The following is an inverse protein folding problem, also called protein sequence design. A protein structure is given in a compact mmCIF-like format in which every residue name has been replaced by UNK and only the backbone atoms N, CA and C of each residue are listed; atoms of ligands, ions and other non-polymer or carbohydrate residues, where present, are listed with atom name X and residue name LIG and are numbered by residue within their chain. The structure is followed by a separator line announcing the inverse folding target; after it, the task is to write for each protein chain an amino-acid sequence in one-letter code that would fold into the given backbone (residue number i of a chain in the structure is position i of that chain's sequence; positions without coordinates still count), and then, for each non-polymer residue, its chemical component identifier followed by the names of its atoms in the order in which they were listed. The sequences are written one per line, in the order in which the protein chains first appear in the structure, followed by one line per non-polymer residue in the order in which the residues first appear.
data_IF_159143424156
#
_entry.id   IF_159143424156
#
_cell.length_a   1.000
_cell.length_b   1.000
_cell.length_c   1.000
_cell.angle_alpha   90.00
_cell.angle_beta   90.00
_cell.angle_gamma   90.00
#
_symmetry.space_group_name_H-M   'P 1'
#
loop_
_entity.id
_entity.type
_entity.pdbx_description
1 polymer ?
#
# COMPACT_ATOMS: atom_id res chain seq x y z
N UNK A 1 -27.80 -5.26 2.61
CA UNK A 1 -27.78 -6.52 3.26
C UNK A 1 -26.43 -7.68 2.74
N UNK A 2 -26.53 -7.54 1.60
CA UNK A 2 -24.74 -8.09 0.51
C UNK A 2 -23.86 -7.50 1.45
N UNK A 3 -23.75 -6.56 1.32
CA UNK A 3 -21.98 -6.44 1.40
C UNK A 3 -21.66 -6.77 2.74
N UNK A 4 -22.91 -6.74 3.37
CA UNK A 4 -22.38 -7.19 5.34
C UNK A 4 -21.62 -8.39 5.14
N UNK A 5 -22.53 -9.18 4.37
CA UNK A 5 -22.37 -10.67 4.16
C UNK A 5 -20.47 -11.03 3.61
N UNK A 6 -20.26 -10.09 2.61
CA UNK A 6 -18.60 -10.10 1.87
C UNK A 6 -17.85 -9.23 3.38
N UNK A 7 -17.84 -8.84 3.77
CA UNK A 7 -17.11 -8.39 5.14
C UNK A 7 -16.72 -9.47 5.67
N UNK A 8 -17.92 -10.35 6.37
CA UNK A 8 -17.41 -11.29 6.87
C UNK A 8 -17.27 -12.38 6.50
N UNK A 9 -17.14 -12.75 4.58
CA UNK A 9 -16.59 -13.38 4.15
C UNK A 9 -14.74 -13.07 4.16
N UNK A 10 -15.18 -12.05 3.92
CA UNK A 10 -13.48 -11.55 4.21
C UNK A 10 -12.65 -11.98 5.31
N UNK A 11 -13.60 -11.18 6.41
CA UNK A 11 -12.65 -11.46 7.71
C UNK A 11 -12.28 -13.20 8.12
N UNK A 12 -13.83 -13.87 7.67
CA UNK A 12 -13.39 -15.62 7.46
C UNK A 12 -12.07 -15.66 6.85
N UNK A 13 -11.97 -14.81 5.74
CA UNK A 13 -10.85 -15.41 4.19
C UNK A 13 -9.23 -15.15 5.44
N UNK A 14 -9.31 -13.71 5.92
CA UNK A 14 -8.22 -13.12 6.59
C UNK A 14 -8.01 -14.08 7.99
N UNK A 15 -9.01 -15.04 8.36
CA UNK A 15 -8.75 -16.19 9.78
C UNK A 15 -9.14 -14.95 11.06
N UNK A 16 -9.90 -13.88 10.77
CA UNK A 16 -10.15 -12.46 12.14
C UNK A 16 -11.66 -12.66 12.39
N UNK A 17 -12.32 -14.01 11.84
CA UNK A 17 -13.44 -14.32 11.92
C UNK A 17 -13.88 -15.78 11.82
N UNK A 18 -14.30 -16.70 12.66
CA UNK A 18 -14.49 -18.03 12.67
C UNK A 18 -15.20 -18.81 11.53
N UNK A 19 -16.36 -18.16 11.39
CA UNK A 19 -17.12 -18.04 10.09
C UNK A 19 -17.60 -19.35 10.64
N UNK A 20 -18.34 -19.82 11.46
CA UNK A 20 -19.29 -20.94 11.63
C UNK A 20 -20.30 -21.12 10.84
N UNK A 21 -21.11 -20.05 10.63
CA UNK A 21 -22.24 -19.93 9.75
C UNK A 21 -21.84 -20.02 7.97
N UNK A 22 -20.36 -19.78 8.02
CA UNK A 22 -20.21 -20.35 6.71
C UNK A 22 -19.72 -21.86 6.59
N UNK A 23 -19.28 -22.69 7.53
CA UNK A 23 -18.77 -23.73 7.57
C UNK A 23 -19.94 -24.86 7.71
N UNK A 24 -20.79 -24.45 8.38
CA UNK A 24 -22.26 -24.77 8.43
C UNK A 24 -23.10 -24.70 7.21
N UNK A 25 -22.96 -23.71 6.37
CA UNK A 25 -23.59 -23.09 5.42
C UNK A 25 -24.57 -22.68 5.40
N UNK A 26 -25.04 -22.08 6.57
CA UNK A 26 -26.34 -21.55 6.74
C UNK A 26 -26.10 -20.00 6.18
N UNK A 27 -24.96 -19.04 6.26
CA UNK A 27 -25.09 -17.81 5.79
C UNK A 27 -25.12 -17.79 4.30
N UNK A 28 -24.71 -19.06 3.79
CA UNK A 28 -24.43 -19.37 1.99
C UNK A 28 -25.19 -19.89 1.65
N UNK A 29 -26.50 -19.98 2.05
CA UNK A 29 -28.00 -20.18 1.62
C UNK A 29 -28.65 -19.66 0.66
N UNK A 30 -28.78 -19.69 -0.62
CA UNK A 30 -29.00 -18.53 -1.90
C UNK A 30 -28.13 -17.68 -2.19
N UNK A 31 -26.42 -18.28 -1.92
CA UNK A 31 -25.38 -16.77 -1.63
C UNK A 31 -25.00 -16.96 -3.54
N UNK A 32 -25.31 -15.76 -3.83
CA UNK A 32 -24.87 -15.47 -5.30
C UNK A 32 -23.42 -15.00 -5.58
N UNK A 33 -22.29 -16.44 -5.44
CA UNK A 33 -20.82 -16.56 -5.90
C UNK A 33 -20.62 -15.81 -7.41
N UNK A 34 -21.62 -15.74 -8.00
CA UNK A 34 -20.83 -15.09 -9.66
C UNK A 34 -20.83 -13.71 -9.05
N UNK A 35 -22.14 -13.26 -8.38
CA UNK A 35 -21.80 -11.86 -8.33
C UNK A 35 -20.39 -11.79 -7.24
N UNK A 36 -20.01 -12.44 -6.19
CA UNK A 36 -19.40 -12.35 -5.68
C UNK A 36 -18.06 -12.56 -6.36
N UNK A 37 -17.82 -12.73 -7.17
CA UNK A 37 -16.46 -13.59 -7.91
C UNK A 37 -16.52 -11.98 -8.65
N UNK A 38 -17.33 -11.52 -8.88
CA UNK A 38 -16.63 -10.10 -9.50
C UNK A 38 -16.54 -8.98 -9.22
N UNK A 39 -17.19 -8.84 -7.50
CA UNK A 39 -16.66 -8.30 -6.52
C UNK A 39 -15.27 -8.25 -5.93
N UNK A 40 -14.90 -9.37 -6.05
CA UNK A 40 -13.26 -10.15 -5.58
C UNK A 40 -12.57 -9.77 -6.85
N UNK A 41 -13.05 -9.63 -7.89
CA UNK A 41 -12.12 -9.13 -9.27
C UNK A 41 -11.48 -7.77 -9.15
N UNK A 42 -13.00 -7.17 -8.77
CA UNK A 42 -13.09 -5.20 -8.28
C UNK A 42 -12.13 -5.01 -7.44
N UNK A 43 -12.42 -5.77 -6.49
CA UNK A 43 -11.61 -5.21 -5.24
C UNK A 43 -10.47 -5.72 -5.19
N UNK A 44 -9.83 -6.71 -6.54
CA UNK A 44 -8.23 -7.41 -6.47
C UNK A 44 -8.24 -8.19 -5.25
N UNK A 45 -9.42 -9.17 -4.74
CA UNK A 45 -8.96 -9.99 -3.56
C UNK A 45 -9.04 -11.16 -3.95
N UNK A 46 -8.90 -11.84 -5.41
CA UNK A 46 -9.36 -13.36 -5.46
C UNK A 46 -8.48 -14.13 -4.47
N UNK A 47 -7.48 -14.19 -5.15
CA UNK A 47 -6.26 -14.51 -4.00
C UNK A 47 -6.90 -14.74 -2.61
N UNK A 48 -6.92 -13.72 -1.49
CA UNK A 48 -7.31 -13.87 -0.37
C UNK A 48 -8.67 -14.49 -0.25
N UNK A 49 -9.68 -13.80 -1.00
CA UNK A 49 -10.71 -14.72 -0.91
C UNK A 49 -11.10 -16.61 -0.73
N UNK A 50 -9.96 -16.97 -1.99
CA UNK A 50 -10.00 -18.31 -2.07
C UNK A 50 -9.10 -19.09 -0.91
N UNK A 51 -8.75 -17.97 -0.13
CA UNK A 51 -8.32 -18.94 1.23
C UNK A 51 -9.28 -19.20 2.17
N UNK A 52 -10.53 -18.34 1.98
CA UNK A 52 -11.61 -18.64 2.69
C UNK A 52 -12.45 -19.82 1.94
N UNK A 53 -12.60 -19.81 0.77
CA UNK A 53 -13.03 -20.67 -0.10
C UNK A 53 -12.86 -22.16 0.18
N UNK A 54 -11.37 -22.31 0.15
CA UNK A 54 -10.55 -23.42 0.30
C UNK A 54 -11.15 -24.29 2.05
N UNK A 55 -11.11 -23.62 2.67
CA UNK A 55 -11.91 -23.89 4.10
C UNK A 55 -13.09 -24.28 3.73
N UNK A 56 -14.23 -24.06 3.02
CA UNK A 56 -15.93 -24.58 3.12
C UNK A 56 -15.43 -25.79 2.55
N UNK A 57 -16.59 -26.73 3.45
CA UNK A 57 -17.28 -27.51 3.07
C UNK A 57 -17.96 -27.76 1.55
N UNK A 58 -17.57 -29.20 0.56
CA UNK A 58 -17.87 -29.06 -0.74
C UNK A 58 -19.38 -28.69 -1.19
N UNK A 59 -20.17 -29.06 -0.04
CA UNK A 59 -21.46 -28.54 -0.37
C UNK A 59 -22.32 -27.79 -0.40
N UNK A 60 -21.30 -26.30 0.31
CA UNK A 60 -21.36 -25.30 0.01
C UNK A 60 -20.87 -24.03 -0.60
N UNK A 61 -19.53 -25.09 -1.16
CA UNK A 61 -18.97 -23.91 -1.93
C UNK A 61 -19.31 -23.43 -3.39
N UNK A 62 -18.50 -22.91 -4.42
CA UNK A 62 -19.24 -22.86 -5.60
C UNK A 62 -19.49 -23.90 -6.85
N UNK A 63 -20.12 -23.62 -7.39
CA UNK A 63 -20.31 -24.77 -8.52
C UNK A 63 -18.82 -24.89 -9.34
N UNK A 64 -18.68 -25.83 -9.21
CA UNK A 64 -17.34 -26.94 -10.26
C UNK A 64 -16.19 -25.62 -11.11
N UNK A 65 -17.65 -24.88 -12.30
CA UNK A 65 -16.95 -24.30 -12.90
C UNK A 65 -16.31 -23.04 -12.58
N UNK A 66 -17.40 -22.45 -11.69
CA UNK A 66 -17.07 -21.08 -11.21
C UNK A 66 -15.72 -21.35 -10.16
N UNK A 67 -15.50 -22.66 -9.06
CA UNK A 67 -14.28 -22.84 -8.19
C UNK A 67 -13.17 -22.75 -9.22
N UNK A 68 -13.04 -23.67 -10.22
CA UNK A 68 -12.19 -23.61 -11.30
C UNK A 68 -11.51 -22.14 -11.81
N UNK A 69 -12.20 -21.38 -12.06
CA UNK A 69 -11.99 -19.85 -12.21
C UNK A 69 -11.24 -19.51 -11.14
N UNK A 70 -12.14 -19.29 -9.80
CA UNK A 70 -11.29 -18.79 -8.84
C UNK A 70 -9.64 -19.53 -8.61
N UNK A 71 -9.68 -20.72 -8.83
CA UNK A 71 -8.61 -21.49 -8.54
C UNK A 71 -7.45 -21.09 -9.29
N UNK A 72 -8.12 -21.06 -11.05
CA UNK A 72 -7.44 -20.91 -11.75
C UNK A 72 -6.39 -19.24 -11.73
N UNK A 73 -7.19 -18.36 -11.10
CA UNK A 73 -6.80 -16.81 -10.72
C UNK A 73 -6.17 -16.89 -9.62
N UNK A 74 -6.42 -17.50 -8.98
CA UNK A 74 -5.19 -17.23 -7.48
C UNK A 74 -3.79 -18.41 -7.62
N UNK A 75 -3.83 -19.40 -8.34
CA UNK A 75 -2.52 -20.15 -8.92
C UNK A 75 -1.87 -18.88 -9.78
N UNK A 76 -2.57 -17.98 -10.64
CA UNK A 76 -1.69 -16.94 -11.72
C UNK A 76 -1.10 -16.24 -10.72
N UNK A 77 -1.94 -15.75 -9.74
CA UNK A 77 -1.53 -14.47 -8.57
C UNK A 77 -0.06 -15.25 -7.91
N UNK A 78 -0.67 -15.89 -6.97
CA UNK A 78 0.87 -17.28 -6.51
C UNK A 78 1.97 -17.10 -7.42
N UNK A 79 1.83 -17.41 -8.68
CA UNK A 79 2.84 -18.10 -9.38
C UNK A 79 3.71 -16.51 -9.74
N UNK A 80 2.65 -15.58 -10.28
CA UNK A 80 3.39 -13.69 -9.85
C UNK A 80 3.99 -13.10 -8.74
N UNK A 81 3.72 -13.93 -7.69
CA UNK A 81 4.09 -13.83 -6.33
C UNK A 81 6.03 -14.05 -6.35
N UNK A 82 5.61 -15.60 -6.54
CA UNK A 82 7.21 -15.95 -6.85
C UNK A 82 7.90 -15.31 -7.76
N UNK A 83 7.56 -15.12 -8.74
CA UNK A 83 8.35 -14.53 -10.06
C UNK A 83 8.97 -13.04 -9.51
N UNK A 84 7.92 -12.21 -8.57
CA UNK A 84 7.94 -10.94 -8.44
C UNK A 84 8.94 -10.67 -7.14
N UNK A 85 9.41 -11.96 -6.46
CA UNK A 85 9.99 -11.79 -5.05
C UNK A 85 10.70 -12.33 -5.38
N UNK A 86 11.75 -12.81 -6.33
CA UNK A 86 12.88 -12.89 -6.94
C UNK A 86 13.33 -11.82 -7.80
N UNK A 87 12.19 -11.34 -8.72
CA UNK A 87 12.73 -10.08 -9.59
C UNK A 87 12.96 -8.68 -8.40
N UNK A 88 12.31 -8.35 -7.27
CA UNK A 88 12.51 -8.03 -6.37
C UNK A 88 14.30 -7.47 -5.57
N UNK A 89 14.50 -8.97 -5.24
CA UNK A 89 16.03 -9.08 -4.56
C UNK A 89 16.58 -8.96 -5.83
N UNK A 90 16.78 -9.21 -7.08
CA UNK A 90 17.69 -9.16 -8.15
C UNK A 90 17.87 -7.60 -8.19
N UNK A 91 16.49 -6.86 -8.49
CA UNK A 91 16.66 -5.42 -8.56
C UNK A 91 17.20 -4.38 -7.45
N UNK A 92 16.73 -5.16 -6.27
CA UNK A 92 17.57 -4.24 -5.13
C UNK A 92 18.97 -4.40 -4.78
N UNK A 93 19.65 -5.71 -5.37
CA UNK A 93 20.90 -6.23 -5.01
C UNK A 93 21.82 -4.97 -6.33
N UNK A 94 21.32 -5.22 -7.43
CA UNK A 94 21.70 -4.53 -8.50
C UNK A 94 21.96 -2.83 -7.90
N UNK A 95 21.09 -2.23 -7.61
CA UNK A 95 21.16 -0.87 -7.07
C UNK A 95 22.00 -0.96 -6.18
N UNK A 96 22.38 -2.21 -4.83
CA UNK A 96 23.14 -2.15 -3.88
C UNK A 96 24.32 -2.03 -4.51
N UNK A 97 24.90 -3.17 -5.79
CA UNK A 97 26.01 -3.08 -6.15
C UNK A 97 26.19 -1.85 -6.98
N UNK A 98 25.48 -0.48 -7.59
CA UNK A 98 25.73 0.47 -8.28
C UNK A 98 26.16 1.58 -6.93
N UNK A 99 26.41 1.15 -5.51
CA UNK A 99 26.55 2.02 -4.27
C UNK A 99 26.07 2.83 -4.11
N UNK A 100 24.24 2.33 -4.15
CA UNK A 100 23.18 3.53 -3.46
C UNK A 100 22.52 2.54 -2.68
N UNK A 101 22.27 3.30 -1.08
CA UNK A 101 21.55 2.45 -0.37
C UNK A 101 19.87 2.69 -0.71
N UNK A 102 19.31 1.76 -0.40
CA UNK A 102 17.43 1.87 -1.19
C UNK A 102 17.00 0.61 0.13
N UNK A 103 15.58 0.84 -0.68
CA UNK A 103 14.70 -0.21 0.61
C UNK A 103 13.07 -0.01 -0.46
N UNK A 104 12.62 -1.31 -0.17
CA UNK A 104 11.46 -1.85 -1.32
C UNK A 104 10.28 -1.04 -0.18
N UNK A 105 9.34 0.06 -0.73
CA UNK A 105 8.56 1.29 0.19
C UNK A 105 7.37 0.20 0.41
N UNK A 106 6.55 -0.95 -1.04
CA UNK A 106 5.26 -1.65 -0.46
C UNK A 106 5.42 -2.62 -1.12
N UNK A 107 4.46 -3.50 -1.82
CA UNK A 107 4.68 -4.63 -2.84
C UNK A 107 5.06 -5.89 -1.65
N UNK A 108 5.66 -5.90 -2.41
CA UNK A 108 6.69 -7.43 -2.35
C UNK A 108 6.93 -7.53 -0.34
N UNK A 109 7.47 -6.17 0.18
CA UNK A 109 7.83 -6.22 1.73
C UNK A 109 6.52 -5.86 2.22
N UNK A 110 4.98 -5.71 2.10
CA UNK A 110 4.10 -5.67 2.70
C UNK A 110 3.82 -7.27 2.59
N UNK A 111 3.36 -7.96 1.42
CA UNK A 111 3.47 -9.21 1.22
C UNK A 111 4.02 -10.03 2.42
N UNK A 112 5.11 -10.19 2.73
CA UNK A 112 5.61 -10.53 4.07
C UNK A 112 5.11 -10.14 5.36
N UNK A 113 4.48 -9.88 5.53
CA UNK A 113 3.10 -9.75 6.48
C UNK A 113 2.25 -10.35 6.19
N UNK A 114 1.17 -10.90 5.57
CA UNK A 114 0.57 -11.63 5.40
C UNK A 114 0.85 -13.64 5.52
N UNK A 115 -0.11 -13.55 5.91
CA UNK A 115 -0.45 -15.25 6.67
C UNK A 115 0.03 -16.05 5.24
N UNK A 116 -1.14 -15.57 4.61
CA UNK A 116 -0.45 -16.26 3.52
C UNK A 116 -0.04 -15.34 1.95
N UNK A 117 1.64 -14.70 1.87
CA UNK A 117 2.03 -13.94 0.77
C UNK A 117 1.46 -13.95 -0.35
N UNK A 118 1.03 -15.06 -0.65
CA UNK A 118 1.33 -16.16 -2.44
C UNK A 118 -0.43 -15.34 -2.52
N UNK A 119 -1.06 -15.00 -1.58
CA UNK A 119 -2.63 -14.79 -2.05
C UNK A 119 -2.83 -13.41 -2.49
N UNK A 120 -1.81 -12.42 -2.10
CA UNK A 120 -1.45 -10.88 -2.31
C UNK A 120 -1.87 -10.77 -3.83
N UNK A 121 -2.75 -9.69 -4.28
CA UNK A 121 -2.40 -9.58 -5.63
C UNK A 121 -1.37 -8.70 -5.87
N UNK A 122 -0.08 -9.02 -6.44
CA UNK A 122 1.09 -8.30 -6.89
C UNK A 122 0.82 -6.98 -7.67
N UNK A 123 1.77 -6.17 -7.38
CA UNK A 123 1.36 -4.82 -8.57
C UNK A 123 3.06 -4.80 -9.02
N UNK A 124 3.65 -3.85 -9.24
CA UNK A 124 4.79 -2.92 -9.15
C UNK A 124 5.99 -3.21 -7.97
N UNK A 125 7.50 -2.61 -7.94
CA UNK A 125 8.42 -2.98 -7.39
C UNK A 125 8.51 -1.31 -7.59
N UNK A 126 8.12 -1.14 -6.07
CA UNK A 126 8.43 0.50 -5.30
C UNK A 126 9.58 0.46 -4.92
N UNK A 127 10.58 1.17 -5.29
CA UNK A 127 12.04 0.99 -4.23
C UNK A 127 12.40 3.00 -4.41
N UNK A 128 12.43 2.63 -3.11
CA UNK A 128 13.30 4.34 -2.61
C UNK A 128 14.87 4.13 -2.63
N UNK A 129 15.61 5.19 -3.47
CA UNK A 129 16.70 4.98 -3.39
C UNK A 129 17.30 6.43 -2.78
N UNK A 130 18.53 6.83 -1.96
CA UNK A 130 19.17 7.43 -1.21
C UNK A 130 19.79 8.00 -2.34
N UNK A 131 19.77 8.71 -3.27
CA UNK A 131 20.21 9.39 -4.30
C UNK A 131 19.71 10.62 -4.89
N UNK A 132 20.46 11.24 -5.59
CA UNK A 132 19.45 12.46 -6.25
C UNK A 132 18.54 12.00 -7.42
N UNK A 133 18.12 13.15 -7.80
CA UNK A 133 17.02 12.79 -9.08
C UNK A 133 17.78 12.49 -10.11
N UNK A 134 18.94 13.03 -10.70
CA UNK A 134 20.25 12.93 -11.55
C UNK A 134 20.63 11.56 -11.57
N UNK A 135 21.32 11.21 -10.70
CA UNK A 135 22.13 9.64 -10.45
C UNK A 135 20.75 8.96 -10.79
N UNK A 136 19.59 8.90 -10.04
CA UNK A 136 18.39 7.92 -10.13
C UNK A 136 18.30 7.48 -11.96
N UNK A 137 18.40 8.75 -12.16
CA UNK A 137 18.08 9.04 -14.05
C UNK A 137 19.03 7.77 -14.82
N UNK A 138 20.30 8.10 -14.41
CA UNK A 138 21.48 7.48 -14.76
C UNK A 138 21.72 5.66 -14.35
N UNK A 139 21.45 5.72 -13.18
CA UNK A 139 20.86 4.44 -12.66
C UNK A 139 19.75 3.51 -13.14
N UNK A 140 18.53 4.42 -13.52
CA UNK A 140 17.41 3.85 -14.25
C UNK A 140 18.21 3.52 -16.22
N UNK A 141 18.91 4.30 -16.42
CA UNK A 141 19.42 3.92 -17.50
C UNK A 141 20.21 2.88 -17.66
N UNK A 142 21.10 2.16 -16.74
CA UNK A 142 21.85 1.49 -16.52
C UNK A 142 21.14 0.07 -16.43
N UNK A 143 20.09 0.42 -15.22
CA UNK A 143 19.32 -0.90 -15.09
C UNK A 143 17.87 -1.25 -16.65
N UNK A 144 17.74 -0.32 -17.64
CA UNK A 144 16.93 -0.29 -18.30
C UNK A 144 17.95 -1.17 -19.64
N UNK A 145 19.29 -0.46 -19.53
CA UNK A 145 19.91 -1.58 -20.88
C UNK A 145 20.26 -2.91 -21.22
N UNK A 146 19.71 -4.00 -19.68
CA UNK A 146 19.53 -5.15 -20.44
C UNK A 146 18.56 -5.62 -20.18
N UNK A 147 17.61 -6.08 -21.08
CA UNK A 147 16.00 -6.19 -21.51
C UNK A 147 15.31 -5.52 -20.92
N UNK A 148 15.41 -3.76 -20.87
CA UNK A 148 14.34 -3.10 -20.29
C UNK A 148 13.97 -1.81 -20.91
N UNK A 149 13.58 -0.98 -20.18
CA UNK A 149 12.98 0.58 -21.32
C UNK A 149 12.67 1.51 -19.95
N UNK A 150 12.74 2.64 -20.14
CA UNK A 150 12.24 4.18 -19.20
C UNK A 150 10.97 3.79 -19.64
N UNK A 151 9.90 3.81 -19.17
CA UNK A 151 8.69 4.17 -19.54
C UNK A 151 7.96 5.18 -19.22
N UNK A 152 8.30 6.06 -18.21
CA UNK A 152 7.91 7.54 -17.16
C UNK A 152 8.71 7.98 -16.48
N UNK A 153 9.13 9.38 -16.59
CA UNK A 153 9.25 10.18 -15.39
C UNK A 153 8.60 10.98 -14.67
N UNK A 154 8.21 10.81 -13.54
CA UNK A 154 6.90 11.86 -12.87
C UNK A 154 7.50 12.39 -11.39
N UNK A 155 7.13 13.52 -11.05
CA UNK A 155 7.18 14.43 -9.68
C UNK A 155 8.10 13.44 -8.71
N UNK A 156 7.76 12.33 -8.22
CA UNK A 156 8.46 11.55 -7.43
C UNK A 156 9.31 10.79 -7.96
N UNK A 157 9.16 9.94 -8.95
CA UNK A 157 9.97 8.29 -9.33
C UNK A 157 10.48 8.47 -10.83
N UNK A 158 11.06 7.07 -10.86
CA UNK A 158 11.03 7.34 -12.61
C UNK A 158 10.78 5.75 -12.72
N UNK A 159 9.80 5.53 -13.46
CA UNK A 159 9.15 4.46 -14.11
C UNK A 159 9.98 3.64 -15.17
N UNK A 160 10.09 2.24 -15.12
CA UNK A 160 11.06 1.17 -16.13
C UNK A 160 11.04 -0.07 -16.20
N UNK A 161 10.71 -0.64 -16.80
CA UNK A 161 10.49 -2.21 -17.55
C UNK A 161 12.09 -2.67 -17.37
N UNK A 162 12.00 -3.54 -16.76
CA UNK A 162 13.24 -4.65 -16.53
C UNK A 162 13.39 -6.04 -16.48
N UNK A 163 13.84 -6.66 -17.42
CA UNK A 163 13.29 -8.23 -17.64
C UNK A 163 11.62 -8.23 -17.47
N UNK A 164 10.72 -7.82 -18.01
CA UNK A 164 9.24 -7.62 -18.12
C UNK A 164 8.32 -7.72 -16.63
N UNK A 165 9.80 -6.89 -15.79
CA UNK A 165 9.04 -6.42 -14.12
C UNK A 165 9.06 -5.03 -14.12
N UNK A 166 7.68 -3.97 -13.99
CA UNK A 166 7.35 -3.23 -13.65
C UNK A 166 8.28 -2.54 -12.55
N UNK A 167 9.27 -1.63 -12.27
CA UNK A 167 9.63 -0.70 -11.46
C UNK A 167 9.85 0.61 -11.21
N UNK A 168 9.50 0.81 -10.18
CA UNK A 168 9.63 2.39 -9.78
C UNK A 168 10.67 2.78 -8.67
N UNK A 169 11.72 3.64 -9.23
CA UNK A 169 13.34 4.10 -8.69
C UNK A 169 12.43 5.51 -8.32
N UNK A 170 12.14 5.62 -6.74
CA UNK A 170 11.34 6.97 -6.24
C UNK A 170 12.90 7.76 -5.52
N UNK A 171 12.83 9.09 -6.37
CA UNK A 171 13.89 9.92 -5.57
C UNK A 171 13.16 10.60 -3.92
N UNK A 172 11.98 10.70 -4.33
CA UNK A 172 11.21 10.86 -2.87
C UNK A 172 9.87 9.67 -2.44
N UNK A 173 9.46 9.01 -1.87
CA UNK A 173 8.63 7.88 -1.45
C UNK A 173 7.19 8.67 -1.96
N UNK A 174 6.62 10.09 -2.17
CA UNK A 174 6.10 10.67 -2.69
C UNK A 174 5.81 12.26 -2.65
N UNK A 175 4.36 13.19 -2.50
CA UNK A 175 4.06 14.07 -2.35
C UNK A 175 2.52 14.72 -2.18
N UNK A 176 2.62 15.63 -1.45
CA UNK A 176 1.07 16.27 -0.90
C UNK A 176 1.35 17.59 -1.97
N UNK A 177 -0.49 17.62 -2.24
CA UNK A 177 -0.71 19.12 -2.68
C UNK A 177 -0.97 20.31 -1.85
N UNK A 178 -0.70 20.18 -0.80
CA UNK A 178 -0.87 20.75 0.56
C UNK A 178 0.67 21.75 0.38
N UNK A 179 1.12 22.33 0.05
CA UNK A 179 2.61 22.95 0.32
C UNK A 179 2.95 22.89 1.42
N UNK A 180 2.08 23.07 2.74
CA UNK A 180 3.01 23.55 4.16
C UNK A 180 3.32 21.50 4.62
N UNK A 181 2.06 20.65 3.95
CA UNK A 181 2.21 19.40 4.57
C UNK A 181 2.85 18.93 3.29
N UNK A 182 3.49 19.44 2.26
CA UNK A 182 4.78 18.60 1.75
C UNK A 182 5.68 19.18 1.81
N UNK A 183 5.70 20.45 2.39
CA UNK A 183 7.48 20.25 3.02
C UNK A 183 7.72 19.42 4.31
N UNK A 184 6.29 19.40 5.24
CA UNK A 184 6.70 18.49 6.28
C UNK A 184 6.90 17.11 5.75
N UNK A 185 6.34 16.38 4.61
CA UNK A 185 6.74 15.14 4.42
C UNK A 185 7.55 15.02 3.97
N UNK A 186 8.78 16.02 3.52
CA UNK A 186 9.57 15.83 2.68
C UNK A 186 11.08 15.96 3.26
N UNK A 187 10.67 16.66 4.59
CA UNK A 187 11.63 16.57 5.66
C UNK A 187 11.29 15.28 6.53
N UNK A 188 10.33 14.73 6.78
CA UNK A 188 10.01 13.45 7.37
C UNK A 188 10.71 12.23 6.43
N UNK A 189 10.72 12.67 4.84
CA UNK A 189 11.51 11.53 4.39
C UNK A 189 12.82 11.45 4.52
N UNK A 190 13.44 12.53 4.14
CA UNK A 190 14.60 12.99 4.73
C UNK A 190 15.87 12.20 5.73
N UNK A 191 14.43 12.74 6.94
CA UNK A 191 14.83 12.32 8.40
C UNK A 191 14.75 10.54 8.54
N UNK A 192 13.99 9.73 7.44
CA UNK A 192 14.24 8.21 7.95
C UNK A 192 14.24 7.58 7.16
N UNK A 193 15.03 8.16 5.50
CA UNK A 193 15.84 7.29 5.02
C UNK A 193 16.54 6.22 5.28
N UNK A 194 18.10 7.02 6.06
CA UNK A 194 18.69 5.57 6.80
C UNK A 194 18.35 4.73 7.46
N UNK A 195 17.24 4.48 8.34
CA UNK A 195 16.57 3.62 9.38
C UNK A 195 15.87 2.94 8.38
N UNK A 196 15.35 3.32 6.89
CA UNK A 196 14.50 2.34 6.22
C UNK A 196 15.35 1.57 5.10
N UNK A 197 16.36 1.81 5.04
CA UNK A 197 17.49 1.34 4.28
C UNK A 197 18.75 0.22 5.15
N UNK A 198 18.30 0.63 6.04
CA UNK A 198 19.28 -0.92 7.07
C UNK A 198 18.24 -1.75 7.58
N UNK A 199 16.84 -1.79 7.64
CA UNK A 199 16.07 -2.67 8.15
C UNK A 199 15.62 -3.82 7.37
N UNK A 200 16.28 -4.30 7.70
CA UNK A 200 16.59 -5.92 6.70
C UNK A 200 14.88 -7.01 6.90
N UNK A 201 14.72 -7.57 5.76
CA UNK A 201 13.54 -8.55 5.82
C UNK A 201 13.98 -9.41 5.06
N UNK A 202 13.37 -10.49 5.51
CA UNK A 202 13.52 -12.05 4.52
C UNK A 202 11.87 -11.77 3.75
N UNK A 203 12.18 -12.01 2.38
CA UNK A 203 11.04 -11.82 1.01
C UNK A 203 10.66 -13.48 1.04
N UNK A 204 9.16 -14.01 0.94
CA UNK A 204 8.54 -15.06 1.19
C UNK A 204 9.63 -15.85 -0.07
N UNK A 205 9.35 -17.24 0.43
CA UNK A 205 9.58 -18.21 -0.78
C UNK A 205 11.35 -18.34 -1.04
N UNK A 206 12.34 -18.10 0.20
CA UNK A 206 13.71 -18.05 0.13
C UNK A 206 14.22 -17.38 -0.81
N UNK A 207 13.25 -16.12 -1.45
CA UNK A 207 13.78 -15.24 -2.42
C UNK A 207 15.29 -14.36 -2.20
N UNK A 208 15.70 -13.88 -0.68
CA UNK A 208 16.47 -13.92 0.03
C UNK A 208 15.96 -12.32 0.74
N UNK A 209 16.55 -11.45 0.93
CA UNK A 209 16.19 -10.58 2.07
C UNK A 209 16.73 -9.20 0.77
N UNK A 210 15.91 -7.83 1.81
CA UNK A 210 15.74 -6.63 0.99
C UNK A 210 15.47 -5.58 2.32
N UNK A 211 16.10 -4.32 1.99
CA UNK A 211 15.32 -3.42 3.25
C UNK A 211 14.13 -3.16 2.96
N UNK A 212 13.14 -2.65 4.15
CA UNK A 212 11.70 -2.26 4.01
C UNK A 212 11.79 -1.45 5.31
N UNK A 213 10.84 -0.87 4.69
CA UNK A 213 10.14 0.01 6.42
C UNK A 213 9.89 -0.23 6.93
N UNK A 214 10.45 0.42 8.88
CA UNK A 214 10.43 0.23 9.59
C UNK A 214 8.61 0.09 10.30
N UNK A 215 8.17 -0.36 10.89
CA UNK A 215 6.59 -0.18 11.65
C UNK A 215 6.31 1.32 11.71
N UNK A 216 6.93 1.47 12.64
CA UNK A 216 6.62 3.26 12.32
C UNK A 216 6.51 3.78 11.37
N UNK A 217 7.31 4.04 10.61
CA UNK A 217 7.24 4.53 9.11
C UNK A 217 6.12 3.88 8.77
N UNK A 218 6.39 2.73 8.33
CA UNK A 218 5.39 1.98 7.60
C UNK A 218 3.64 2.36 8.00
N UNK A 219 3.48 2.27 8.84
CA UNK A 219 2.17 2.91 9.58
C UNK A 219 2.01 4.43 8.57
N UNK A 220 2.81 4.92 9.32
CA UNK A 220 2.28 6.50 8.31
C UNK A 220 2.56 6.48 6.95
N UNK A 221 3.40 5.95 6.56
CA UNK A 221 3.65 6.19 4.56
C UNK A 221 2.87 5.66 4.20
N UNK A 222 2.02 4.23 4.58
CA UNK A 222 1.30 3.43 3.75
C UNK A 222 -0.33 4.75 4.20
N UNK A 223 -0.82 4.97 5.34
CA UNK A 223 -1.64 5.55 5.41
C UNK A 223 -1.67 6.87 4.35
N UNK A 224 -0.23 7.57 3.86
CA UNK A 224 -0.76 8.73 3.38
C UNK A 224 -0.39 8.33 1.99
N UNK A 225 0.28 7.01 1.65
CA UNK A 225 0.15 6.05 0.53
C UNK A 225 -1.31 6.05 0.21
N UNK A 226 -2.14 5.78 0.95
CA UNK A 226 -3.58 5.61 0.11
C UNK A 226 -4.79 7.27 0.70
N UNK A 227 -3.91 8.14 1.34
CA UNK A 227 -4.83 9.42 1.24
C UNK A 227 -3.99 10.10 -0.26
N UNK A 228 -3.60 10.04 -1.07
CA UNK A 228 -2.85 10.44 -1.78
C UNK A 228 -3.41 9.61 -2.93
N UNK A 229 -3.58 8.61 -3.15
CA UNK A 229 -4.45 7.93 -4.20
C UNK A 229 -5.88 7.78 -3.86
N UNK A 230 -6.34 7.71 -2.94
CA UNK A 230 -7.63 8.42 -2.70
C UNK A 230 -8.27 9.99 -3.18
N UNK A 231 -7.13 10.74 -3.09
CA UNK A 231 -7.19 11.77 -4.08
C UNK A 231 -6.69 12.15 -5.31
N UNK A 232 -6.06 11.22 -5.79
CA UNK A 232 -5.86 11.65 -7.10
C UNK A 232 -6.09 10.22 -8.28
N UNK A 233 -6.62 8.98 -7.91
CA UNK A 233 -7.00 8.44 -8.16
C UNK A 233 -8.26 7.58 -7.81
N UNK A 234 -8.14 6.70 -7.08
CA UNK A 234 -9.26 5.76 -5.83
C UNK A 234 -8.35 5.25 -5.41
N UNK A 235 -8.98 4.32 -4.16
CA UNK A 235 -8.29 3.09 -3.03
C UNK A 235 -9.41 1.95 -3.45
N UNK A 236 -8.86 0.74 -3.34
CA UNK A 236 -9.71 -0.80 -3.47
C UNK A 236 -8.88 -1.36 -2.44
N UNK A 237 -9.75 -2.43 -2.10
CA UNK A 237 -10.06 -3.71 -0.40
C UNK A 237 -8.70 -3.70 -0.56
N UNK A 238 -8.15 -4.37 -1.72
CA UNK A 238 -6.42 -4.54 -1.53
C UNK A 238 -5.75 -3.87 -1.31
N UNK A 239 -5.35 -2.64 -1.08
CA UNK A 239 -4.81 -2.21 -0.57
C UNK A 239 -4.77 -1.39 1.07
N UNK A 240 -5.97 -1.59 1.23
CA UNK A 240 -7.14 -1.52 2.26
C UNK A 240 -6.13 -2.63 3.43
N UNK A 241 -6.53 -3.98 2.82
CA UNK A 241 -5.51 -5.10 3.47
C UNK A 241 -4.22 -5.17 3.50
N UNK A 242 -3.34 -4.62 2.56
CA UNK A 242 -2.08 -4.18 2.49
C UNK A 242 -2.20 -3.28 4.07
N UNK A 243 -2.43 -1.96 4.21
CA UNK A 243 -2.72 -1.87 5.60
C UNK A 243 -3.41 -2.28 6.80
N UNK A 244 -4.04 -3.09 6.60
CA UNK A 244 -4.38 -3.79 7.93
C UNK A 244 -2.97 -4.71 8.27
N UNK A 245 -2.76 -5.09 7.46
CA UNK A 245 -1.89 -6.12 7.87
C UNK A 245 -0.36 -4.96 8.51
N UNK A 246 -0.28 -3.93 7.82
CA UNK A 246 0.80 -3.12 8.23
C UNK A 246 0.01 -2.58 9.94
N UNK A 247 -1.05 -2.48 10.38
CA UNK A 247 -1.25 -2.25 11.91
C UNK A 247 -1.38 -3.59 12.58
N UNK A 248 -1.74 -4.46 12.27
CA UNK A 248 -1.81 -5.97 12.53
C UNK A 248 -0.35 -5.97 13.26
N UNK A 249 0.33 -5.62 12.08
CA UNK A 249 1.75 -6.24 12.62
C UNK A 249 2.82 -5.00 13.42
N UNK A 250 1.65 -4.05 13.53
CA UNK A 250 2.81 -2.64 14.16
C UNK A 250 3.88 -2.63 15.71
N UNK A 251 3.27 -3.68 16.76
CA UNK A 251 3.70 -4.04 17.63
C UNK A 251 4.81 -4.95 17.76
N UNK A 252 4.71 -5.99 16.71
CA UNK A 252 5.83 -7.41 16.79
C UNK A 252 6.75 -6.43 15.54
N UNK A 253 6.52 -5.33 14.79
CA UNK A 253 7.83 -5.02 14.03
C UNK A 253 8.31 -3.90 14.84
N UNK A 254 7.50 -3.18 15.82
CA UNK A 254 8.45 -2.36 16.93
C UNK A 254 9.55 -3.54 18.19
N UNK A 255 9.26 -4.71 18.27
CA UNK A 255 9.46 -5.19 18.99
C UNK A 255 10.74 -5.91 18.33
N UNK A 256 10.81 -6.31 17.15
CA UNK A 256 11.55 -7.07 16.48
C UNK A 256 12.91 -5.83 15.78
N UNK A 257 12.44 -4.37 15.86
CA UNK A 257 13.81 -3.52 15.51
C UNK A 257 13.99 -3.13 16.76
N UNK A 258 13.33 -3.69 17.34
CA UNK A 258 14.48 -3.36 19.08
C UNK A 258 15.45 -4.64 19.29
N UNK A 259 14.97 -5.71 19.14
CA UNK A 259 15.80 -7.02 19.26
C UNK A 259 17.15 -7.06 18.33
N UNK A 260 17.07 -6.50 17.31
CA UNK A 260 18.00 -5.95 16.37
C UNK A 260 18.98 -5.32 16.77
N UNK A 261 18.95 -3.80 17.32
CA UNK A 261 19.19 -2.93 17.81
C UNK A 261 19.99 -3.01 19.22
N UNK A 262 19.46 -4.04 20.10
CA UNK A 262 19.84 -4.90 20.77
C UNK A 262 21.33 -6.00 20.45
N UNK A 263 21.25 -6.31 19.34
CA UNK A 263 22.23 -8.01 19.10
C UNK A 263 23.56 -6.73 18.33
N UNK A 264 22.78 -5.49 17.56
CA UNK A 264 23.98 -4.37 17.10
C UNK A 264 24.50 -3.66 18.09
N UNK A 265 24.18 -3.44 18.89
CA UNK A 265 24.73 -2.92 20.41
C UNK A 265 25.85 -3.78 20.94
N UNK A 266 25.47 -5.06 21.31
CA UNK A 266 26.24 -5.85 22.04
C UNK A 266 27.11 -6.50 21.31
N UNK A 267 26.50 -6.50 19.44
CA UNK A 267 28.56 -7.06 18.73
C UNK A 267 29.51 -6.01 18.64
N UNK A 268 28.49 -4.94 18.80
CA UNK A 268 29.93 -3.57 18.71
C UNK A 268 30.64 -3.42 20.35
N UNK A 269 29.82 -3.50 21.48
CA UNK A 269 30.32 -3.74 22.54
C UNK A 269 31.37 -4.77 22.95
N UNK A 270 31.52 -6.45 22.66
CA UNK A 270 32.07 -7.13 22.39
C UNK A 270 33.52 -6.42 21.41
N UNK A 271 33.21 -5.73 20.62
CA UNK A 271 34.39 -5.37 19.36
C UNK A 271 35.27 -4.16 20.30
N UNK A 272 34.76 -3.59 21.74
CA UNK A 272 35.38 -2.50 21.67
C UNK A 272 35.53 -2.62 23.39
N UNK A 273 36.45 -3.22 23.78
CA UNK A 273 36.75 -3.59 25.11
C UNK A 273 37.28 -1.77 26.05
N UNK A 274 36.42 -0.62 26.71
CA UNK A 274 36.53 0.32 26.78
C UNK A 274 35.54 1.31 27.38
N UNK A 275 35.46 1.39 28.88
CA UNK A 275 35.10 2.48 29.45
C UNK A 275 33.14 2.93 28.71
N UNK A 276 32.36 2.10 29.89
CA UNK A 276 31.41 2.46 30.38
C UNK A 276 31.02 4.13 30.30
N UNK A 277 30.10 4.23 29.44
CA UNK A 277 29.23 5.84 30.28
C UNK A 277 27.53 5.66 30.06
N UNK A 278 26.87 5.25 30.79
CA UNK A 278 25.76 4.90 31.00
C UNK A 278 24.71 6.35 30.99
N UNK A 279 24.68 6.00 29.73
CA UNK A 279 23.06 7.09 29.40
C UNK A 279 21.93 6.15 29.04
N UNK A 280 21.36 6.23 30.04
CA UNK A 280 20.28 5.05 30.06
C UNK A 280 19.41 5.95 28.45
N UNK A 281 19.28 5.57 27.59
CA UNK A 281 18.49 5.97 26.46
C UNK A 281 16.79 5.13 26.76
N UNK A 282 16.07 5.82 27.24
CA UNK A 282 14.95 5.23 27.27
C UNK A 282 14.74 4.78 26.23
N UNK A 283 14.44 3.10 26.04
CA UNK A 283 14.10 2.49 24.95
C UNK A 283 12.42 2.57 24.59
N UNK A 284 12.32 3.27 23.31
CA UNK A 284 10.69 3.46 23.16
C UNK A 284 10.01 2.16 23.43
N UNK A 285 8.92 2.32 24.83
CA UNK A 285 8.04 1.41 24.32
C UNK A 285 6.98 1.52 23.62
N UNK A 286 6.24 0.14 23.12
CA UNK A 286 4.97 -0.17 21.98
C UNK A 286 4.25 1.55 21.96
N UNK A 287 3.56 1.64 23.39
CA UNK A 287 3.07 3.31 24.11
C UNK A 287 3.82 4.37 22.89
N UNK A 288 5.18 4.64 23.03
CA UNK A 288 5.85 5.42 22.87
C UNK A 288 6.28 5.60 21.07
N UNK A 289 6.50 4.36 20.96
CA UNK A 289 6.26 4.44 19.06
C UNK A 289 5.06 4.77 18.77
N UNK A 290 3.26 3.96 19.30
CA UNK A 290 1.94 4.53 19.03
C UNK A 290 1.76 6.14 19.07
N UNK A 291 2.74 6.72 20.13
CA UNK A 291 2.65 7.81 19.86
C UNK A 291 2.72 9.06 19.12
N UNK A 292 4.59 8.04 18.55
CA UNK A 292 5.28 8.84 17.86
C UNK A 292 4.56 9.29 16.36
N UNK A 293 3.73 7.94 16.31
CA UNK A 293 3.04 7.61 15.30
C UNK A 293 2.13 8.64 15.01
N UNK A 294 1.12 8.88 16.00
CA UNK A 294 0.05 9.65 16.09
C UNK A 294 0.55 11.30 15.88
N UNK A 295 1.29 11.56 16.54
CA UNK A 295 2.33 12.66 16.74
C UNK A 295 2.56 12.79 14.64
N UNK A 296 3.30 12.06 14.04
CA UNK A 296 3.75 12.06 12.65
C UNK A 296 2.25 12.22 11.68
N UNK A 297 1.10 11.80 12.19
CA UNK A 297 0.06 11.84 11.16
C UNK A 297 -0.57 12.95 11.50
N UNK A 298 -0.84 14.14 13.11
CA UNK A 298 -1.24 15.18 13.02
C UNK A 298 -0.36 15.94 12.29
N UNK A 299 1.08 15.77 12.38
CA UNK A 299 2.25 17.03 11.98
C UNK A 299 1.93 17.01 10.36
N UNK A 300 1.06 15.71 9.48
CA UNK A 300 1.41 15.63 8.31
C UNK A 300 0.01 15.81 7.37
N UNK A 301 -0.91 16.14 8.88
CA UNK A 301 -2.49 16.46 8.11
C UNK A 301 -3.12 15.00 8.12
N UNK A 302 -2.53 14.15 8.36
CA UNK A 302 -3.13 12.75 7.77
C UNK A 302 -4.52 12.54 9.53
N UNK A 303 -4.29 12.94 9.99
CA UNK A 303 -4.92 12.80 11.30
C UNK A 303 -6.50 12.28 11.36
N UNK A 304 -7.61 13.25 10.55
CA UNK A 304 -8.38 12.89 10.34
C UNK A 304 -9.03 11.39 9.08
N UNK A 305 -7.97 11.34 8.22
CA UNK A 305 -7.88 10.78 7.37
C UNK A 305 -7.85 8.74 8.26
N UNK A 306 -6.45 8.90 8.92
CA UNK A 306 -6.52 7.88 10.01
C UNK A 306 -7.48 7.10 10.57
N UNK A 307 -8.47 8.34 10.82
CA UNK A 307 -10.00 7.93 11.74
C UNK A 307 -10.37 7.23 10.92
N UNK A 308 -10.79 7.72 9.82
CA UNK A 308 -11.38 7.07 8.25
C UNK A 308 -11.37 5.82 8.36
N UNK A 309 -9.90 5.43 8.23
CA UNK A 309 -9.37 4.47 7.17
C UNK A 309 -9.32 3.23 8.95
N UNK A 310 -8.85 4.18 9.41
CA UNK A 310 -9.54 2.55 11.35
C UNK A 310 -10.61 2.30 11.20
N UNK A 311 -11.95 3.07 10.75
CA UNK A 311 -13.73 2.71 10.58
C UNK A 311 -13.47 1.29 10.15
N UNK A 312 -12.91 2.17 8.48
CA UNK A 312 -12.59 0.77 7.12
C UNK A 312 -12.11 -0.15 7.62
N UNK A 313 -11.11 -0.27 8.13
CA UNK A 313 -10.57 -1.65 9.00
C UNK A 313 -11.40 -2.33 9.97
N UNK A 314 -11.93 -1.62 11.02
CA UNK A 314 -12.95 -2.22 11.70
C UNK A 314 -13.83 -2.67 11.36
N UNK A 315 -14.62 -2.54 10.14
CA UNK A 315 -16.26 -2.50 9.41
C UNK A 315 -16.10 -3.54 8.89
N UNK A 316 -14.90 -3.78 7.96
CA UNK A 316 -14.56 -4.64 6.72
C UNK A 316 -13.84 -5.85 7.38
N UNK A 317 -12.88 -5.74 7.52
CA UNK A 317 -11.35 -6.56 7.93
C UNK A 317 -11.48 -7.24 9.65
N UNK A 318 -12.30 -6.15 10.55
CA UNK A 318 -12.11 -6.85 12.02
C UNK A 318 -11.49 -6.62 12.41
N UNK A 319 -10.29 -5.46 12.64
CA UNK A 319 -9.71 -4.88 12.94
C UNK A 319 -10.05 -4.54 14.69
N UNK A 320 -9.06 -5.27 15.44
CA UNK A 320 -9.66 -4.55 17.33
C UNK A 320 -9.44 -3.46 17.43
N UNK A 321 -10.06 -3.36 18.55
CA UNK A 321 -9.97 -1.52 18.90
C UNK A 321 -8.51 -1.39 19.28
N UNK A 322 -8.27 -2.56 20.19
CA UNK A 322 -6.68 -2.32 20.70
C UNK A 322 -5.59 -1.68 19.90
N UNK A 323 -6.06 -2.47 18.90
CA UNK A 323 -4.67 -2.10 17.35
C UNK A 323 -4.98 -0.77 17.07
N UNK A 324 -5.91 -0.12 16.92
CA UNK A 324 -5.90 1.22 16.50
C UNK A 324 -4.98 2.29 16.80
N UNK A 325 -4.49 2.91 15.32
CA UNK A 325 -3.25 4.18 16.06
C UNK A 325 -4.37 5.34 16.05
N UNK A 326 -5.80 5.60 15.69
CA UNK A 326 -6.21 6.83 15.66
C UNK A 326 -7.65 6.38 16.50
N UNK A 327 -8.42 7.07 16.99
CA UNK A 327 -9.98 6.75 17.28
C UNK A 327 -10.37 6.68 15.78
N UNK A 328 -11.55 6.36 15.74
CA UNK A 328 -12.60 5.95 14.69
C UNK A 328 -13.58 6.78 14.16
N UNK A 329 -13.64 7.55 12.74
CA UNK A 329 -14.24 8.69 12.33
C UNK A 329 -15.38 8.07 11.51
N UNK A 330 -16.33 7.81 12.23
CA UNK A 330 -17.60 6.79 11.12
C UNK A 330 -17.95 7.45 9.99
N UNK A 331 -17.88 9.11 10.18
CA UNK A 331 -18.68 9.74 9.10
C UNK A 331 -17.70 9.70 7.62
N UNK A 332 -16.20 9.83 8.32
CA UNK A 332 -15.17 10.06 7.05
C UNK A 332 -15.22 8.79 6.59
N UNK A 333 -15.07 7.76 8.00
CA UNK A 333 -15.26 6.28 7.16
C UNK A 333 -16.35 5.74 6.35
N UNK A 334 -17.21 6.39 6.58
CA UNK A 334 -18.70 5.54 6.06
C UNK A 334 -18.16 6.01 4.39
N UNK A 335 -17.60 7.66 3.70
CA UNK A 335 -17.61 8.35 2.87
C UNK A 335 -16.58 7.54 2.13
N UNK A 336 -15.51 7.48 3.16
CA UNK A 336 -14.52 6.33 2.19
C UNK A 336 -14.65 4.71 1.93
N UNK A 337 -15.30 4.16 2.74
CA UNK A 337 -15.69 2.95 2.77
C UNK A 337 -16.67 2.95 1.04
N UNK A 338 -17.87 3.80 1.35
CA UNK A 338 -18.58 4.02 -0.40
C UNK A 338 -17.79 4.26 -1.24
N UNK A 339 -16.65 4.90 -1.08
CA UNK A 339 -16.23 4.98 -2.35
C UNK A 339 -15.11 4.25 -2.85
N UNK A 340 -14.39 3.19 -2.08
CA UNK A 340 -13.88 2.42 -2.44
C UNK A 340 -14.65 1.12 -3.40
N UNK A 341 -15.79 1.20 -2.40
CA UNK A 341 -16.79 0.17 -3.08
C UNK A 341 -17.09 0.36 -4.80
N UNK A 342 -17.14 1.02 -4.73
CA UNK A 342 -18.10 2.38 -5.83
C UNK A 342 -16.74 2.26 -6.81
N UNK A 343 -15.44 2.70 -6.95
CA UNK A 343 -14.37 2.72 -7.47
C UNK A 343 -13.77 1.22 -7.89
N UNK A 344 -13.76 0.32 -6.82
CA UNK A 344 -12.71 -1.34 -6.93
C UNK A 344 -11.21 -0.17 -6.63
N UNK A 345 -10.96 -1.04 -7.47
CA UNK A 345 -9.33 -0.92 -7.45
C UNK A 345 -8.70 0.19 -8.37
N UNK A 346 -7.79 1.54 -7.78
CA UNK A 346 -7.25 2.35 -8.33
C UNK A 346 -8.63 3.08 -9.11
N UNK A 347 -10.22 3.29 -8.53
CA UNK A 347 -10.78 4.16 -9.17
C UNK A 347 -11.25 3.50 -10.65
N UNK A 348 -10.75 2.59 -11.29
CA UNK A 348 -10.91 2.16 -12.34
C UNK A 348 -13.15 1.91 -12.78
N UNK A 349 -13.25 1.75 -12.03
CA UNK A 349 -14.85 0.96 -11.73
C UNK A 349 -15.87 2.00 -11.32
N UNK A 350 -15.40 3.44 -10.52
CA UNK A 350 -16.53 3.81 -10.49
C UNK A 350 -17.51 4.79 -11.12
N UNK A 351 -18.58 4.40 -11.96
CA UNK A 351 -19.47 4.51 -12.77
C UNK A 351 -19.59 6.53 -12.18
N UNK A 352 -19.73 6.91 -11.21
CA UNK A 352 -19.83 8.42 -11.08
C UNK A 352 -19.29 9.48 -12.18
N UNK A 353 -17.90 8.73 -12.14
CA UNK A 353 -16.71 9.34 -12.79
C UNK A 353 -17.15 8.86 -14.75
N UNK A 354 -18.10 8.52 -15.64
CA UNK A 354 -18.45 7.60 -16.52
C UNK A 354 -19.31 9.38 -17.14
N UNK A 355 -18.93 10.73 -16.89
CA UNK A 355 -19.36 11.70 -17.60
C UNK A 355 -18.21 11.57 -18.79
N UNK A 356 -18.76 12.10 -20.10
CA UNK A 356 -17.85 12.30 -20.89
C UNK A 356 -16.74 11.02 -21.70
N UNK A 357 -17.97 9.83 -21.62
CA UNK A 357 -17.08 8.61 -22.12
C UNK A 357 -16.67 8.81 -23.41
N UNK A 358 -15.27 8.50 -23.58
CA UNK A 358 -15.17 8.53 -25.11
C UNK A 358 -15.05 6.64 -25.27
N UNK A 359 -14.54 6.44 -24.25
CA UNK A 359 -13.94 4.77 -24.42
C UNK A 359 -14.43 3.47 -22.99
N UNK A 360 -15.25 2.54 -23.40
CA UNK A 360 -14.89 1.62 -21.68
C UNK A 360 -13.83 0.77 -22.61
N UNK A 361 -12.38 0.59 -22.59
CA UNK A 361 -11.66 -0.41 -22.93
C UNK A 361 -11.67 -1.74 -22.36
N UNK A 362 -12.34 -1.84 -21.06
CA UNK A 362 -12.10 -3.22 -20.20
C UNK A 362 -11.76 -3.06 -18.68
N UNK A 363 -10.63 -2.05 -19.04
CA UNK A 363 -9.92 -1.56 -18.02
C UNK A 363 -10.07 -0.08 -17.30
N UNK A 364 -11.47 0.17 -17.80
CA UNK A 364 -11.66 1.58 -16.75
C UNK A 364 -11.98 2.58 -18.61
N UNK A 365 -12.50 3.60 -17.70
CA UNK A 365 -13.02 5.05 -18.33
C UNK A 365 -12.18 5.85 -18.82
N UNK A 366 -11.82 6.14 -19.96
CA UNK A 366 -10.73 7.31 -20.43
C UNK A 366 -11.29 8.56 -20.79
N UNK A 367 -10.83 9.11 -20.58
CA UNK A 367 -11.33 10.97 -20.15
C UNK A 367 -10.47 11.80 -21.76
N UNK A 368 -10.84 12.38 -21.84
CA UNK A 368 -9.98 13.62 -22.94
C UNK A 368 -9.62 14.59 -21.48
N UNK A 369 -8.83 14.89 -22.08
CA UNK A 369 -7.84 16.11 -21.10
C UNK A 369 -8.92 17.44 -20.24
N UNK A 370 -9.67 17.69 -20.62
CA UNK A 370 -11.25 18.63 -20.19
C UNK A 370 -11.91 17.72 -19.18
N UNK A 371 -12.53 16.23 -19.47
CA UNK A 371 -13.09 15.45 -19.08
C UNK A 371 -12.35 14.87 -18.05
N UNK A 372 -10.95 14.50 -17.75
CA UNK A 372 -10.17 14.47 -16.59
C UNK A 372 -10.32 15.49 -15.47
N UNK A 373 -9.63 16.63 -16.05
CA UNK A 373 -9.61 17.94 -15.26
C UNK A 373 -11.26 17.92 -14.57
N UNK A 374 -12.70 18.10 -15.31
CA UNK A 374 -13.45 18.20 -14.45
C UNK A 374 -14.39 17.12 -13.30
N UNK A 375 -13.95 15.83 -13.57
CA UNK A 375 -13.70 14.83 -12.68
C UNK A 375 -13.22 15.35 -11.51
N UNK A 376 -11.81 15.68 -11.68
CA UNK A 376 -10.94 16.31 -10.38
C UNK A 376 -11.46 17.37 -9.76
N UNK A 377 -11.78 18.18 -10.31
CA UNK A 377 -12.57 19.31 -9.84
C UNK A 377 -13.80 19.04 -8.93
N UNK A 378 -14.88 18.41 -9.92
CA UNK A 378 -15.96 17.31 -8.87
C UNK A 378 -15.84 16.87 -7.61
N UNK A 379 -14.26 15.57 -7.68
CA UNK A 379 -14.00 15.04 -6.64
C UNK A 379 -13.20 15.94 -5.57
N UNK A 380 -12.51 17.16 -5.93
CA UNK A 380 -11.93 18.38 -4.80
C UNK A 380 -13.39 18.98 -4.03
N UNK A 381 -14.30 19.43 -4.89
CA UNK A 381 -15.62 19.96 -4.63
C UNK A 381 -16.49 19.29 -3.08
N UNK A 382 -16.28 17.56 -3.66
CA UNK A 382 -16.99 16.55 -2.60
C UNK A 382 -16.47 16.35 -1.19
N UNK A 383 -14.92 16.25 -1.29
CA UNK A 383 -13.93 15.87 -0.43
C UNK A 383 -13.55 17.89 0.70
N UNK A 384 -14.25 18.67 0.28
CA UNK A 384 -13.98 20.19 0.25
C UNK A 384 -14.68 20.01 1.91
N UNK A 385 -15.66 19.16 1.96
CA UNK A 385 -16.08 19.16 3.59
C UNK A 385 -15.39 18.39 4.45
N UNK A 386 -15.12 17.73 3.75
CA UNK A 386 -14.26 16.80 4.79
C UNK A 386 -12.29 16.50 5.05
N UNK A 387 -12.33 17.27 3.87
CA UNK A 387 -10.45 17.48 4.01
C UNK A 387 -10.19 18.72 2.79
N UNK A 388 -10.65 19.96 3.77
CA UNK A 388 -10.40 21.07 3.13
C UNK A 388 -8.51 21.57 2.44
N UNK A 389 -8.39 21.09 3.57
CA UNK A 389 -6.75 21.48 3.10
C UNK A 389 -5.91 21.16 2.06
N UNK A 390 -6.68 19.81 1.46
CA UNK A 390 -5.90 18.91 0.44
C UNK A 390 -6.78 19.57 -0.57
N UNK A 391 -7.48 19.44 -0.91
CA UNK A 391 -9.33 19.78 -2.02
C UNK A 391 -8.91 21.63 -2.28
N UNK A 392 -8.60 21.99 -1.44
CA UNK A 392 -8.26 23.46 -1.52
C UNK A 392 -6.92 23.62 -2.68
N UNK A 393 -5.88 22.50 -2.10
CA UNK A 393 -4.96 23.16 -2.54
C UNK A 393 -4.20 22.14 -3.77
N UNK A 394 -5.14 20.94 -3.87
CA UNK A 394 -4.65 20.39 -5.31
C UNK A 394 -5.18 21.00 -6.77
N UNK A 395 -6.06 21.76 -6.82
CA UNK A 395 -5.88 22.43 -8.17
C UNK A 395 -5.02 23.64 -8.53
N UNK A 396 -4.19 24.07 -7.11
CA UNK A 396 -3.68 25.15 -7.36
C UNK A 396 -1.78 24.18 -7.76
N UNK A 397 -1.94 22.78 -6.95
CA UNK A 397 -0.61 22.07 -7.19
C UNK A 397 -0.66 21.51 -8.46
N UNK A 398 -1.65 21.20 -9.44
CA UNK A 398 -2.01 20.90 -10.38
C UNK A 398 -1.67 21.76 -12.00
N UNK A 399 -1.87 23.13 -11.55
CA UNK A 399 -1.55 24.18 -12.08
C UNK A 399 0.22 24.22 -11.95
N UNK A 400 0.70 23.97 -11.17
CA UNK A 400 2.44 24.07 -10.66
C UNK A 400 2.68 23.08 -11.50
N UNK A 401 2.01 21.69 -11.33
CA UNK A 401 2.41 20.34 -11.84
C UNK A 401 2.70 20.62 -13.14
N UNK A 402 1.64 21.03 -13.98
CA UNK A 402 2.02 21.48 -15.57
C UNK A 402 2.78 22.18 -15.67
N UNK A 403 2.68 23.42 -15.32
CA UNK A 403 4.07 24.18 -15.67
C UNK A 403 5.55 23.36 -15.75
N UNK A 404 5.86 22.50 -14.36
CA UNK A 404 6.66 22.02 -13.84
C UNK A 404 7.28 20.64 -14.99
N UNK A 405 6.06 19.95 -15.71
CA UNK A 405 5.88 19.08 -16.35
C UNK A 405 6.69 19.87 -18.00
N UNK A 406 5.83 20.79 -18.11
CA UNK A 406 6.52 21.69 -19.31
C UNK A 406 7.87 22.12 -19.22
N UNK A 407 8.57 22.42 -18.39
CA UNK A 407 10.20 22.48 -17.90
C UNK A 407 10.58 21.52 -18.31
N UNK A 408 10.62 20.94 -17.27
CA UNK A 408 11.15 19.31 -17.78
C UNK A 408 11.60 18.70 -19.82
N UNK A 409 10.56 19.04 -20.00
CA UNK A 409 10.29 18.57 -21.66
C UNK A 409 11.14 19.14 -22.54
N UNK A 410 11.50 20.60 -22.11
CA UNK A 410 12.20 21.40 -22.43
C UNK A 410 13.74 21.85 -22.14
N UNK A 411 13.81 20.30 -21.51
CA UNK A 411 15.19 20.72 -20.94
C UNK A 411 16.11 19.24 -21.47
#
# INVERSE_FOLDING_TARGET
MTEKIYYKFIQFALGTYEGKEFLDGSALNGFDWQRFYDFAKKQTLVGIIMEGISRLPKAVAPKQSLLMNWFMMSQNISRKNLMLNEATVGVYNRVKAAGYDCCILKGQANAAMYANPAARTPGDVDMWVDASRKEIRQLAQTLAKENGRIDEESYNHIALTTNGISVELHYTPGFMANFTYNRRLQQWFRESIDAQCRNMIALPDEAGEVAAPTADFNAVYQLYHLYHHYFYEGVGLRQVVDYYYVILNFELGVLNCRLRDEELKNCELESQNSKLNNSKSAKPTIQNSKLKTQNSLTRLGLWHFAGAMMYVLHEVLGLPEEKMIAPMDKKRGEMLLNDILCGGNFGHHDERHAWGRDTYDGNGFKHGALGHNLLRLHRDLRLLRYYPSEALSEPIFRLWHYYWRWKIHQL
#
